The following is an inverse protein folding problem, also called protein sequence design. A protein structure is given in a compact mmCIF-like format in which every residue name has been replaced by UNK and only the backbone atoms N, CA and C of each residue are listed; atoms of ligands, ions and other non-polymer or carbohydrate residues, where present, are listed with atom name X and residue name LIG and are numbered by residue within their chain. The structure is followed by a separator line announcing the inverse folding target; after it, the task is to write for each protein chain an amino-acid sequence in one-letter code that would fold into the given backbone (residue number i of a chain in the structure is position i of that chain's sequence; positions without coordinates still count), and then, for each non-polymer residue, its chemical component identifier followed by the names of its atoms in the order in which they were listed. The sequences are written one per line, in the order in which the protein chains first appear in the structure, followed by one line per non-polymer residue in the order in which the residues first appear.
data_IF_843341113859
#
_entry.id   IF_843341113859
#
_cell.length_a   1.000
_cell.length_b   1.000
_cell.length_c   1.000
_cell.angle_alpha   90.00
_cell.angle_beta   90.00
_cell.angle_gamma   90.00
#
_symmetry.space_group_name_H-M   'P 1'
#
loop_
_entity.id
_entity.type
_entity.pdbx_description
1 polymer ?
#
# COMPACT_ATOMS: atom_id res chain seq x y z
N UNK A 1 -19.01 -23.60 13.54
CA UNK A 1 -18.83 -22.79 12.73
C UNK A 1 -19.23 -21.98 11.82
N UNK A 2 -20.94 -22.08 12.87
CA UNK A 2 -21.55 -21.22 11.31
C UNK A 2 -21.66 -19.47 11.07
N UNK A 3 -21.01 -19.12 12.23
CA UNK A 3 -20.27 -17.57 12.29
C UNK A 3 -19.11 -17.61 11.32
N UNK A 4 -18.18 -18.26 11.55
CA UNK A 4 -17.09 -18.10 10.58
C UNK A 4 -17.55 -18.26 9.03
N UNK A 5 -18.72 -18.90 8.98
CA UNK A 5 -18.45 -19.26 7.19
C UNK A 5 -19.47 -18.28 6.83
N UNK A 6 -20.44 -17.80 7.74
CA UNK A 6 -21.56 -17.07 7.40
C UNK A 6 -20.94 -15.79 7.09
N UNK A 7 -19.62 -15.08 8.17
CA UNK A 7 -19.44 -13.77 8.10
C UNK A 7 -18.21 -13.71 7.78
N UNK A 8 -17.57 -14.44 7.44
CA UNK A 8 -15.56 -14.76 6.74
C UNK A 8 -15.92 -14.87 5.76
N UNK A 9 -15.63 -16.48 5.33
CA UNK A 9 -15.47 -17.30 4.41
C UNK A 9 -16.61 -16.70 2.87
N UNK A 10 -18.06 -17.17 3.51
CA UNK A 10 -19.00 -16.26 2.52
C UNK A 10 -18.70 -15.11 1.98
N UNK A 11 -18.11 -14.26 2.44
CA UNK A 11 -18.09 -12.49 1.90
C UNK A 11 -16.30 -12.85 1.00
N UNK A 12 -15.41 -13.65 1.75
CA UNK A 12 -14.43 -13.94 0.34
C UNK A 12 -14.75 -14.89 -0.43
N UNK A 13 -15.76 -16.01 -0.40
CA UNK A 13 -16.13 -16.06 -1.87
C UNK A 13 -16.65 -15.15 -2.87
N UNK A 14 -17.50 -14.41 -2.07
CA UNK A 14 -18.18 -13.51 -2.76
C UNK A 14 -17.62 -12.61 -3.46
N UNK A 15 -16.07 -11.92 -3.06
CA UNK A 15 -14.88 -11.29 -3.62
C UNK A 15 -14.47 -11.96 -4.89
N UNK A 16 -14.41 -13.27 -4.34
CA UNK A 16 -13.69 -14.02 -5.69
C UNK A 16 -14.72 -14.15 -6.90
N UNK A 17 -15.92 -15.15 -6.61
CA UNK A 17 -17.00 -14.90 -7.29
C UNK A 17 -17.05 -13.39 -8.06
N UNK A 18 -16.69 -11.84 -7.54
CA UNK A 18 -17.27 -11.10 -8.10
C UNK A 18 -16.18 -10.48 -9.12
N UNK A 19 -15.16 -10.82 -8.77
CA UNK A 19 -13.37 -10.89 -9.59
C UNK A 19 -13.91 -12.07 -11.21
N UNK A 20 -14.27 -13.35 -10.80
CA UNK A 20 -14.32 -14.29 -11.98
C UNK A 20 -15.65 -13.41 -12.54
N UNK A 21 -16.80 -13.17 -12.25
CA UNK A 21 -17.69 -12.49 -12.90
C UNK A 21 -17.41 -11.30 -13.98
N UNK A 22 -16.88 -10.18 -12.71
CA UNK A 22 -16.06 -9.07 -14.09
C UNK A 22 -15.37 -9.56 -14.97
N UNK A 23 -14.29 -10.83 -14.63
CA UNK A 23 -13.72 -11.22 -16.25
C UNK A 23 -14.40 -11.73 -17.57
N UNK A 24 -15.75 -12.35 -17.13
CA UNK A 24 -16.62 -12.86 -17.95
C UNK A 24 -17.45 -11.35 -18.81
N UNK A 25 -17.24 -10.78 -17.92
CA UNK A 25 -18.29 -9.26 -18.43
C UNK A 25 -17.44 -8.71 -19.19
N UNK A 26 -16.09 -8.18 -18.99
CA UNK A 26 -15.25 -7.18 -19.47
C UNK A 26 -14.49 -7.86 -20.68
N UNK A 27 -14.76 -7.59 -21.93
CA UNK A 27 -14.45 -7.86 -23.34
C UNK A 27 -12.74 -8.42 -23.81
N UNK A 28 -11.78 -7.41 -23.46
CA UNK A 28 -10.45 -7.40 -23.28
C UNK A 28 -10.20 -8.99 -22.42
N UNK A 29 -10.91 -8.80 -21.29
CA UNK A 29 -10.43 -10.33 -20.33
C UNK A 29 -10.88 -11.27 -21.00
N UNK A 30 -12.22 -11.17 -21.37
CA UNK A 30 -13.08 -13.15 -22.06
C UNK A 30 -12.10 -13.11 -23.12
N UNK A 31 -12.03 -12.53 -23.82
CA UNK A 31 -10.86 -12.98 -25.30
C UNK A 31 -9.66 -13.85 -24.76
N UNK A 32 -9.03 -13.35 -23.74
CA UNK A 32 -7.88 -14.17 -23.23
C UNK A 32 -8.27 -15.20 -21.91
N UNK A 33 -9.38 -15.31 -21.53
CA UNK A 33 -9.95 -16.64 -21.25
C UNK A 33 -9.53 -17.90 -21.25
N UNK A 34 -8.71 -18.30 -21.03
CA UNK A 34 -8.24 -19.73 -21.75
C UNK A 34 -7.58 -20.35 -20.23
N UNK A 35 -7.78 -21.80 -20.58
CA UNK A 35 -7.08 -22.77 -19.59
C UNK A 35 -6.25 -22.70 -18.76
N UNK A 36 -5.23 -22.14 -19.74
CA UNK A 36 -3.62 -21.84 -19.33
C UNK A 36 -3.72 -20.30 -18.05
N UNK A 37 -4.44 -19.64 -18.67
CA UNK A 37 -4.27 -17.96 -18.17
C UNK A 37 -4.72 -18.51 -16.75
N UNK A 38 -5.96 -19.19 -16.71
CA UNK A 38 -6.92 -19.42 -15.52
C UNK A 38 -6.10 -19.90 -14.38
N UNK A 39 -5.56 -21.26 -14.88
CA UNK A 39 -4.26 -21.87 -14.29
C UNK A 39 -3.67 -20.82 -13.53
N UNK A 40 -3.06 -20.16 -14.63
CA UNK A 40 -1.87 -19.24 -13.90
C UNK A 40 -2.48 -18.36 -13.14
N UNK A 41 -3.38 -17.65 -12.79
CA UNK A 41 -4.08 -17.18 -11.86
C UNK A 41 -5.01 -17.75 -11.27
N UNK A 42 -4.90 -18.65 -10.75
CA UNK A 42 -5.31 -19.83 -9.57
C UNK A 42 -3.56 -20.15 -8.80
N UNK A 43 -3.00 -20.02 -9.54
CA UNK A 43 -1.44 -20.60 -9.17
C UNK A 43 -0.81 -19.08 -8.34
N UNK A 44 -1.37 -17.77 -8.95
CA UNK A 44 -0.85 -16.98 -8.38
C UNK A 44 -1.80 -16.35 -6.90
N UNK A 45 -2.63 -17.20 -6.68
CA UNK A 45 -3.33 -16.93 -6.04
C UNK A 45 -2.79 -17.55 -4.54
N UNK A 46 -1.92 -18.56 -4.59
CA UNK A 46 -1.19 -19.31 -3.86
C UNK A 46 -0.34 -18.19 -2.90
N UNK A 47 0.81 -17.62 -3.42
CA UNK A 47 1.64 -16.89 -2.96
C UNK A 47 0.95 -15.70 -2.45
N UNK A 48 -0.22 -14.97 -2.63
CA UNK A 48 -1.20 -14.33 -2.08
C UNK A 48 -1.46 -14.51 -1.09
N UNK A 49 -2.44 -15.60 -0.72
CA UNK A 49 -2.79 -16.17 0.54
C UNK A 49 -1.44 -16.64 1.37
N UNK A 50 -0.63 -16.87 0.96
CA UNK A 50 0.58 -17.32 1.75
C UNK A 50 0.91 -16.43 2.60
N UNK A 51 1.08 -14.99 1.88
CA UNK A 51 1.56 -13.87 2.57
C UNK A 51 0.16 -13.31 3.34
N UNK A 52 -0.72 -13.20 2.91
CA UNK A 52 -2.27 -12.82 3.59
C UNK A 52 -1.63 -14.07 5.24
N UNK A 53 -1.56 -15.08 5.02
CA UNK A 53 -1.21 -15.97 6.05
C UNK A 53 -0.56 -15.75 7.01
N UNK A 54 0.82 -15.21 6.74
CA UNK A 54 1.81 -14.39 7.25
C UNK A 54 1.29 -13.44 7.96
N UNK A 55 0.60 -12.78 7.43
CA UNK A 55 0.53 -11.20 8.34
C UNK A 55 -0.77 -11.53 9.29
N UNK A 56 -1.92 -12.74 8.92
CA UNK A 56 -2.11 -12.90 9.97
C UNK A 56 -1.81 -14.10 11.24
N UNK A 57 -0.83 -14.41 10.86
CA UNK A 57 0.02 -15.11 12.31
C UNK A 57 0.42 -14.29 12.86
N UNK A 58 1.22 -12.64 12.24
CA UNK A 58 1.88 -11.68 12.94
C UNK A 58 0.58 -11.14 13.85
N UNK A 59 -0.55 -11.18 13.03
CA UNK A 59 -1.78 -10.58 13.89
C UNK A 59 -2.03 -11.06 14.88
N UNK A 60 -1.97 -12.45 14.81
CA UNK A 60 -2.38 -13.63 16.00
C UNK A 60 -1.67 -13.09 17.30
N UNK A 61 0.02 -13.27 16.91
CA UNK A 61 1.11 -12.76 18.10
C UNK A 61 0.56 -11.04 18.47
N UNK A 62 0.68 -10.84 17.99
CA UNK A 62 0.37 -9.51 18.60
C UNK A 62 -1.22 -9.47 19.84
N UNK A 63 -1.82 -10.46 19.70
CA UNK A 63 -2.83 -10.86 20.64
C UNK A 63 -2.71 -11.85 21.59
N UNK A 64 -1.48 -12.10 21.56
CA UNK A 64 -0.91 -12.76 22.42
C UNK A 64 -1.47 -14.59 22.38
N UNK A 65 -1.75 -14.95 20.97
CA UNK A 65 -1.94 -16.54 20.25
C UNK A 65 -0.59 -16.67 19.68
N UNK A 66 -0.29 -18.07 19.60
CA UNK A 66 1.04 -18.46 18.73
C UNK A 66 0.88 -18.34 17.20
N UNK A 67 1.96 -17.97 16.49
CA UNK A 67 1.98 -18.11 14.75
C UNK A 67 1.12 -19.76 14.11
N UNK A 68 1.20 -20.45 14.75
CA UNK A 68 1.19 -21.75 14.37
C UNK A 68 -0.76 -21.74 14.76
N UNK A 69 -1.30 -21.17 15.65
CA UNK A 69 -3.08 -21.38 15.68
C UNK A 69 -3.24 -20.76 14.40
N UNK A 70 -2.57 -20.82 13.49
CA UNK A 70 -3.19 -19.46 12.20
C UNK A 70 -4.08 -21.34 11.68
N UNK A 71 -3.65 -22.60 12.13
CA UNK A 71 -4.44 -23.39 11.64
C UNK A 71 -5.74 -24.36 12.49
N UNK A 72 -5.79 -23.33 13.60
CA UNK A 72 -7.21 -22.78 14.32
C UNK A 72 -8.04 -21.87 14.04
N UNK A 73 -7.65 -21.04 12.93
CA UNK A 73 -8.16 -19.55 12.76
C UNK A 73 -9.99 -19.92 12.65
N UNK A 74 -10.58 -20.99 12.22
CA UNK A 74 -11.90 -21.03 12.20
C UNK A 74 -12.35 -21.12 13.90
N UNK A 75 -12.04 -21.79 14.45
CA UNK A 75 -12.07 -21.59 16.24
C UNK A 75 -11.95 -20.34 16.56
N UNK A 76 -10.79 -20.16 16.92
CA UNK A 76 -10.81 -18.28 17.57
C UNK A 76 -11.66 -17.99 16.93
N UNK A 77 -11.54 -17.42 15.74
CA UNK A 77 -12.04 -16.36 15.26
C UNK A 77 -14.03 -16.89 16.08
N UNK A 78 -14.50 -17.64 15.83
CA UNK A 78 -15.83 -17.90 16.39
C UNK A 78 -15.98 -17.28 17.90
N UNK A 79 -14.93 -18.13 18.50
CA UNK A 79 -14.81 -17.51 20.34
C UNK A 79 -14.76 -16.33 20.22
N UNK A 80 -14.19 -15.23 19.52
CA UNK A 80 -14.01 -13.68 19.72
C UNK A 80 -14.46 -13.14 19.05
N UNK A 81 -15.29 -13.88 18.26
CA UNK A 81 -16.45 -12.90 17.56
C UNK A 81 -17.02 -11.55 18.21
N UNK A 82 -17.16 -10.30 17.99
CA UNK A 82 -18.26 -9.51 18.55
C UNK A 82 -16.97 -9.23 19.69
N UNK A 83 -15.80 -9.87 20.10
CA UNK A 83 -15.24 -9.39 21.64
C UNK A 83 -13.77 -8.38 21.18
N UNK A 84 -13.79 -8.93 20.38
CA UNK A 84 -12.01 -8.70 19.81
C UNK A 84 -12.02 -8.00 18.57
N UNK A 85 -11.29 -6.90 18.31
CA UNK A 85 -10.96 -6.72 17.16
C UNK A 85 -10.05 -7.80 16.06
N UNK A 86 -9.59 -8.43 17.07
CA UNK A 86 -8.62 -9.69 15.71
C UNK A 86 -9.24 -10.72 14.80
N UNK A 87 -10.86 -10.87 14.94
CA UNK A 87 -11.57 -11.31 13.54
C UNK A 87 -11.61 -10.35 12.41
N UNK A 88 -11.90 -8.86 12.97
CA UNK A 88 -11.72 -8.19 11.79
C UNK A 88 -10.63 -8.02 10.98
N UNK A 89 -9.62 -7.83 11.76
CA UNK A 89 -8.10 -7.50 11.23
C UNK A 89 -7.72 -8.76 10.21
N UNK A 90 -7.92 -10.13 10.60
CA UNK A 90 -7.83 -11.18 9.74
C UNK A 90 -8.67 -11.48 8.93
N UNK A 91 -9.66 -10.77 9.12
CA UNK A 91 -11.04 -10.05 7.66
C UNK A 91 -9.95 -9.42 6.94
N UNK A 92 -10.07 -8.49 7.21
CA UNK A 92 -9.28 -7.28 6.09
C UNK A 92 -7.96 -7.78 5.64
N UNK A 93 -7.12 -8.40 6.38
CA UNK A 93 -6.04 -8.94 5.77
C UNK A 93 -6.19 -10.32 4.70
N UNK A 94 -6.91 -11.17 5.16
CA UNK A 94 -6.84 -11.68 4.04
C UNK A 94 -8.10 -11.23 2.40
N UNK A 95 -9.07 -10.18 2.82
CA UNK A 95 -10.03 -9.53 2.18
C UNK A 95 -9.19 -8.58 0.86
N UNK A 96 -8.21 -7.98 1.56
CA UNK A 96 -7.03 -7.41 0.91
C UNK A 96 -6.13 -8.09 0.02
N UNK A 97 -5.74 -9.36 0.44
CA UNK A 97 -4.89 -10.32 -0.37
C UNK A 97 -5.68 -10.94 -1.70
N UNK A 98 -6.65 -11.13 -1.30
CA UNK A 98 -7.78 -11.59 -2.38
C UNK A 98 -8.00 -10.24 -3.46
N UNK A 99 -8.31 -8.99 -2.75
CA UNK A 99 -8.35 -7.97 -3.82
C UNK A 99 -7.59 -7.64 -4.81
N UNK A 100 -6.53 -7.45 -3.64
CA UNK A 100 -4.86 -7.51 -4.83
C UNK A 100 -4.62 -8.59 -5.76
N UNK A 101 -5.19 -9.60 -5.38
CA UNK A 101 -5.16 -11.22 -6.33
C UNK A 101 -5.72 -10.69 -7.29
N UNK A 102 -7.00 -10.27 -7.30
CA UNK A 102 -7.62 -9.82 -8.08
C UNK A 102 -7.37 -8.99 -9.47
N UNK A 103 -7.25 -8.09 -8.64
CA UNK A 103 -6.39 -6.55 -9.53
C UNK A 103 -5.11 -7.47 -9.98
N UNK A 104 -4.28 -7.86 -9.88
CA UNK A 104 -3.19 -8.70 -10.69
C UNK A 104 -3.58 -9.57 -11.50
N UNK A 105 -4.60 -10.33 -11.27
CA UNK A 105 -5.25 -11.35 -12.34
C UNK A 105 -5.64 -10.60 -13.54
N UNK A 106 -6.61 -9.11 -13.18
CA UNK A 106 -6.73 -8.38 -14.07
C UNK A 106 -5.70 -7.74 -14.92
N UNK A 107 -4.84 -7.37 -14.83
CA UNK A 107 -3.38 -6.88 -15.29
C UNK A 107 -3.44 -8.35 -16.53
N UNK A 108 -3.09 -9.23 -15.75
CA UNK A 108 -2.63 -10.60 -16.55
C UNK A 108 -3.34 -11.22 -17.41
N UNK A 109 -5.17 -10.74 -17.35
CA UNK A 109 -5.89 -11.20 -18.45
C UNK A 109 -6.45 -9.96 -19.75
N UNK A 110 -5.89 -8.75 -19.14
CA UNK A 110 -5.46 -7.75 -20.11
C UNK A 110 -4.78 -8.08 -20.87
N UNK A 111 -3.27 -8.57 -20.68
CA UNK A 111 -2.10 -8.40 -21.53
C UNK A 111 -2.10 -9.88 -22.31
N UNK A 112 -3.14 -10.53 -22.00
CA UNK A 112 -2.89 -12.35 -22.83
C UNK A 112 -1.89 -13.31 -22.08
N UNK A 113 -0.31 -13.04 -22.01
CA UNK A 113 0.41 -13.34 -21.55
C UNK A 113 0.62 -13.44 -20.35
N UNK A 114 1.13 -14.65 -19.78
CA UNK A 114 1.55 -14.66 -18.50
C UNK A 114 2.68 -14.06 -17.91
N UNK A 115 3.63 -14.47 -18.80
CA UNK A 115 4.70 -13.73 -17.90
C UNK A 115 4.57 -12.04 -18.02
N UNK A 116 4.24 -11.59 -19.65
CA UNK A 116 4.09 -10.14 -19.56
C UNK A 116 3.27 -9.45 -18.72
N UNK A 117 1.87 -10.56 -18.25
CA UNK A 117 1.15 -9.85 -17.14
C UNK A 117 1.27 -10.01 -15.99
N UNK A 118 2.07 -11.04 -15.51
CA UNK A 118 2.59 -10.57 -14.05
C UNK A 118 4.09 -9.90 -14.34
N UNK A 119 4.81 -9.15 -15.16
CA UNK A 119 5.44 -8.32 -15.24
C UNK A 119 5.09 -7.03 -15.11
N UNK A 120 3.84 -6.82 -15.93
CA UNK A 120 2.99 -5.74 -16.11
C UNK A 120 2.12 -5.10 -14.39
N UNK A 121 1.73 -6.40 -14.15
CA UNK A 121 1.16 -6.55 -12.59
C UNK A 121 2.34 -5.78 -11.68
N UNK A 122 3.66 -6.22 -11.74
CA UNK A 122 4.57 -6.02 -10.68
C UNK A 122 4.85 -3.88 -11.21
N UNK A 123 5.27 -3.86 -12.61
CA UNK A 123 5.37 -2.43 -13.03
C UNK A 123 4.60 -1.13 -11.96
N UNK A 124 2.89 -2.19 -12.65
CA UNK A 124 1.82 -0.92 -12.00
C UNK A 124 1.98 -0.81 -10.33
N UNK A 125 2.22 -1.61 -9.78
CA UNK A 125 2.75 -1.65 -8.47
C UNK A 125 3.58 -1.02 -7.99
N UNK A 126 4.72 -1.11 -8.83
CA UNK A 126 5.98 -0.62 -8.66
C UNK A 126 5.72 1.18 -8.98
N UNK A 127 4.99 1.72 -9.60
CA UNK A 127 4.68 3.16 -10.18
C UNK A 127 4.11 3.46 -8.90
N UNK A 128 2.93 2.65 -8.73
CA UNK A 128 1.67 3.50 -7.69
C UNK A 128 2.33 3.61 -6.51
N UNK A 129 3.43 2.64 -6.01
CA UNK A 129 3.83 2.74 -4.54
C UNK A 129 5.36 3.61 -4.16
N UNK A 130 5.63 4.38 -5.97
CA UNK A 130 6.67 5.27 -5.94
C UNK A 130 6.31 6.29 -5.99
N UNK A 131 4.93 6.54 -6.76
CA UNK A 131 3.94 7.82 -6.33
C UNK A 131 3.30 8.35 -5.07
N UNK A 132 3.36 7.00 -4.48
CA UNK A 132 2.78 7.10 -3.16
C UNK A 132 3.18 7.77 -2.12
N UNK A 133 4.95 8.22 -2.33
CA UNK A 133 5.40 9.39 -1.78
C UNK A 133 4.17 10.68 -1.38
N UNK A 134 4.27 11.03 -2.63
CA UNK A 134 3.07 12.27 -2.63
C UNK A 134 2.01 11.86 -1.84
N UNK A 135 1.12 10.66 -1.91
CA UNK A 135 -0.11 10.69 -1.16
C UNK A 135 0.30 10.52 0.39
N UNK A 136 1.31 10.40 0.77
CA UNK A 136 2.40 10.30 2.13
C UNK A 136 2.15 11.56 3.03
N UNK A 137 2.62 12.70 1.37
CA UNK A 137 2.50 14.24 2.01
C UNK A 137 1.10 14.88 1.69
N UNK A 138 0.08 14.77 0.91
CA UNK A 138 -1.18 14.70 1.40
C UNK A 138 -1.63 14.19 2.15
N UNK A 139 -1.49 13.20 3.34
CA UNK A 139 -1.68 12.87 4.52
C UNK A 139 -1.54 13.61 5.73
N UNK A 140 -0.05 13.98 5.72
CA UNK A 140 0.93 14.84 6.20
C UNK A 140 0.05 16.05 6.56
N UNK A 141 -0.65 16.61 5.33
CA UNK A 141 -1.07 17.77 5.21
C UNK A 141 -2.65 17.87 5.93
N UNK A 142 -3.47 16.83 5.33
CA UNK A 142 -4.62 17.05 6.00
C UNK A 142 -4.99 16.32 7.26
N UNK A 143 -4.25 15.63 7.66
CA UNK A 143 -4.61 14.76 8.95
C UNK A 143 -3.19 14.79 9.85
N UNK A 144 -2.09 14.83 9.51
CA UNK A 144 -1.50 14.67 10.77
C UNK A 144 -0.35 16.07 11.33
N UNK A 145 -0.51 16.89 10.23
CA UNK A 145 -0.33 18.25 10.45
C UNK A 145 -1.47 18.98 11.37
N UNK A 146 -2.48 19.07 10.83
CA UNK A 146 -3.70 19.43 12.12
C UNK A 146 -3.69 18.52 13.44
N UNK A 147 -3.60 17.81 13.72
CA UNK A 147 -3.68 17.08 14.50
C UNK A 147 -2.33 17.34 15.47
N UNK A 148 -1.32 17.12 15.08
CA UNK A 148 0.06 17.28 15.61
C UNK A 148 0.06 19.08 16.04
N UNK A 149 -0.47 20.30 15.23
CA UNK A 149 -0.39 21.12 15.50
C UNK A 149 -1.22 21.88 17.31
N UNK A 150 -2.87 21.27 16.78
CA UNK A 150 -3.82 20.94 17.72
C UNK A 150 -3.33 20.72 19.44
N UNK A 151 -2.63 18.98 19.11
CA UNK A 151 -1.77 18.38 20.16
C UNK A 151 -0.69 19.80 20.76
N UNK A 152 0.09 20.29 19.91
CA UNK A 152 1.10 21.30 20.49
C UNK A 152 0.36 21.93 20.96
N UNK A 153 -0.14 22.74 20.81
CA UNK A 153 -1.56 24.05 20.84
C UNK A 153 -1.85 23.76 23.04
N UNK A 154 -2.20 22.58 22.86
CA UNK A 154 -2.72 22.03 23.93
C UNK A 154 -1.84 21.27 24.87
N UNK A 155 -0.65 21.88 24.73
CA UNK A 155 0.44 21.39 25.40
C UNK A 155 0.65 19.70 25.30
N UNK A 156 -0.01 19.21 24.71
CA UNK A 156 0.23 17.61 24.43
C UNK A 156 1.62 17.78 23.56
N UNK A 157 2.63 16.64 23.48
CA UNK A 157 3.40 15.94 22.46
C UNK A 157 2.32 14.92 21.40
N UNK A 158 2.86 15.26 20.09
CA UNK A 158 2.59 14.82 18.71
C UNK A 158 2.79 13.13 18.72
N UNK A 159 1.68 12.49 18.59
CA UNK A 159 1.56 10.77 18.84
C UNK A 159 3.01 10.26 17.98
N UNK A 160 3.71 9.94 19.11
CA UNK A 160 4.81 9.30 18.52
C UNK A 160 4.74 8.03 17.65
N UNK A 161 4.14 7.25 17.86
CA UNK A 161 3.86 5.92 17.20
C UNK A 161 3.55 6.30 16.03
N UNK A 162 2.53 7.08 15.57
CA UNK A 162 2.12 7.61 14.34
C UNK A 162 3.55 8.10 13.36
N UNK A 163 4.18 9.26 14.27
CA UNK A 163 5.04 9.93 13.83
C UNK A 163 6.49 8.73 13.22
N UNK A 164 6.55 7.56 14.02
CA UNK A 164 7.46 6.79 13.45
C UNK A 164 6.89 6.04 12.18
N UNK A 165 5.43 5.33 11.91
CA UNK A 165 5.29 4.26 11.53
C UNK A 165 5.32 5.58 9.84
N UNK A 166 5.00 6.99 9.72
CA UNK A 166 4.64 7.58 8.94
C UNK A 166 6.31 7.58 8.49
N UNK A 167 7.54 7.94 8.69
CA UNK A 167 8.27 7.69 8.41
C UNK A 167 8.99 6.10 8.22
N UNK A 168 8.23 4.91 8.76
CA UNK A 168 9.06 3.85 8.07
C UNK A 168 8.13 3.84 6.72
N UNK A 169 7.06 3.91 6.61
CA UNK A 169 5.93 4.09 5.40
C UNK A 169 6.73 4.92 3.95
N UNK A 170 7.35 5.63 4.47
CA UNK A 170 7.57 7.50 3.84
C UNK A 170 9.38 6.60 3.36
N UNK A 171 10.28 5.54 4.29
CA UNK A 171 11.07 5.15 3.86
C UNK A 171 10.93 3.84 3.04
N UNK A 172 10.09 3.24 3.21
CA UNK A 172 9.60 2.04 2.38
C UNK A 172 9.41 2.48 0.96
N UNK A 173 8.50 3.61 0.57
CA UNK A 173 8.24 3.90 -0.67
C UNK A 173 9.12 4.11 -1.03
N UNK A 174 10.52 5.42 -0.54
CA UNK A 174 11.27 6.15 -1.34
C UNK A 174 12.08 4.81 -1.40
N UNK A 175 12.44 3.71 -1.15
CA UNK A 175 13.40 3.02 -1.20
C UNK A 175 12.70 1.90 -2.69
N UNK A 176 11.85 2.23 -2.81
CA UNK A 176 10.62 1.91 -4.11
C UNK A 176 11.00 2.74 -5.28
N UNK A 177 10.68 4.09 -5.30
CA UNK A 177 11.19 5.08 -5.80
C UNK A 177 12.43 5.05 -6.82
N UNK A 178 13.60 4.61 -5.45
CA UNK A 178 14.63 4.62 -6.13
C UNK A 178 15.02 3.63 -6.46
N UNK A 179 14.68 2.35 -6.48
CA UNK A 179 14.69 1.49 -7.24
C UNK A 179 13.90 1.28 -8.20
N UNK A 180 12.54 1.82 -8.80
CA UNK A 180 12.17 2.19 -10.20
C UNK A 180 13.05 2.93 -11.05
N UNK A 181 13.57 4.58 -10.37
CA UNK A 181 14.56 4.74 -11.17
C UNK A 181 16.07 4.15 -11.37
N UNK A 182 16.22 3.29 -10.56
CA UNK A 182 17.74 2.67 -10.80
C UNK A 182 17.30 1.82 -12.41
N UNK A 183 16.11 0.85 -12.23
CA UNK A 183 15.71 0.19 -12.83
C UNK A 183 15.75 0.96 -14.31
N UNK A 184 15.16 1.77 -14.25
CA UNK A 184 14.74 2.38 -15.67
C UNK A 184 15.85 3.20 -16.29
N UNK A 185 16.89 3.90 -15.39
CA UNK A 185 18.37 4.39 -15.98
C UNK A 185 18.94 3.38 -16.65
N UNK A 186 19.24 2.08 -15.88
CA UNK A 186 19.85 1.27 -16.67
C UNK A 186 18.89 -0.13 -17.16
N UNK A 187 18.12 0.01 -17.54
CA UNK A 187 17.36 -1.05 -18.58
C UNK A 187 16.98 -0.36 -19.78
N UNK A 188 17.39 -0.67 -20.92
CA UNK A 188 17.31 -0.98 -22.49
C UNK A 188 15.73 -0.78 -22.81
N UNK A 189 14.81 -0.86 -21.97
CA UNK A 189 13.27 -1.44 -22.02
C UNK A 189 12.67 0.08 -22.49
N UNK A 190 12.18 -0.24 -24.22
CA UNK A 190 11.61 1.22 -24.38
C UNK A 190 10.13 1.93 -23.51
N UNK A 191 10.15 3.08 -23.69
CA UNK A 191 8.98 3.60 -23.19
C UNK A 191 8.08 3.63 -23.98
N UNK A 192 6.89 2.67 -23.60
CA UNK A 192 5.58 2.51 -24.48
C UNK A 192 4.18 2.53 -23.85
N UNK A 193 3.15 2.08 -24.37
CA UNK A 193 1.85 2.31 -24.08
C UNK A 193 1.67 1.11 -22.70
N UNK A 194 2.73 0.24 -22.21
CA UNK A 194 2.10 -0.99 -21.63
C UNK A 194 2.89 -0.47 -20.47
N UNK A 195 2.60 -1.57 -19.05
CA UNK A 195 2.52 -0.91 -17.58
C UNK A 195 4.14 -0.85 -17.55
N UNK A 196 4.72 -1.65 -17.93
CA UNK A 196 6.44 -2.10 -17.96
C UNK A 196 6.91 -0.02 -18.59
N UNK A 197 6.73 0.01 -19.85
CA UNK A 197 7.07 1.06 -20.26
C UNK A 197 6.40 2.39 -19.88
N UNK A 198 5.55 2.60 -19.00
CA UNK A 198 5.03 3.57 -18.31
C UNK A 198 5.81 3.69 -17.07
N UNK A 199 6.00 2.73 -16.41
CA UNK A 199 7.14 2.56 -15.16
C UNK A 199 8.29 2.76 -16.03
N UNK A 200 8.94 2.75 -16.58
CA UNK A 200 10.27 2.84 -17.35
C UNK A 200 10.13 4.37 -17.55
N UNK A 201 9.34 5.30 -17.96
CA UNK A 201 9.00 6.35 -18.71
C UNK A 201 8.72 7.15 -17.47
N UNK A 202 8.40 7.14 -15.97
CA UNK A 202 7.99 7.67 -15.20
C UNK A 202 9.80 7.78 -14.39
N UNK A 203 10.14 6.82 -14.17
CA UNK A 203 11.75 6.05 -13.45
C UNK A 203 12.29 7.14 -14.18
N UNK A 204 12.29 7.43 -15.57
CA UNK A 204 13.41 8.26 -15.97
C UNK A 204 12.71 10.02 -16.59
N UNK A 205 11.83 10.02 -15.89
CA UNK A 205 11.81 11.48 -15.43
C UNK A 205 12.11 12.28 -14.55
N UNK A 206 13.43 12.34 -14.57
CA UNK A 206 14.32 13.57 -13.91
C UNK A 206 13.92 14.00 -12.75
N UNK A 207 13.42 15.00 -13.16
CA UNK A 207 11.83 16.43 -12.52
C UNK A 207 11.08 15.79 -11.57
N UNK A 208 10.43 15.15 -12.34
CA UNK A 208 9.43 14.59 -11.20
C UNK A 208 9.86 13.48 -10.20
N UNK A 209 11.16 12.45 -10.61
CA UNK A 209 11.94 11.55 -9.06
C UNK A 209 12.30 12.73 -8.19
N UNK A 210 12.92 13.50 -8.64
CA UNK A 210 13.73 14.30 -8.02
C UNK A 210 12.94 15.57 -7.04
N UNK A 211 11.63 15.46 -7.19
CA UNK A 211 10.71 16.28 -7.07
C UNK A 211 9.86 15.35 -5.78
N UNK A 212 9.42 14.26 -6.13
CA UNK A 212 9.42 12.78 -4.96
C UNK A 212 10.11 12.93 -4.17
N UNK A 213 11.36 12.76 -4.85
CA UNK A 213 12.85 12.82 -3.01
C UNK A 213 12.54 13.47 -2.27
N UNK A 214 12.44 14.84 -3.04
CA UNK A 214 12.44 16.15 -2.08
C UNK A 214 11.40 15.92 -1.23
N UNK A 215 10.11 15.58 -1.73
CA UNK A 215 8.69 15.48 -0.58
C UNK A 215 9.16 14.23 0.03
N UNK A 216 9.88 13.41 -0.10
CA UNK A 216 10.35 12.22 0.70
C UNK A 216 11.31 12.35 1.50
N UNK A 217 12.01 13.52 1.51
CA UNK A 217 13.23 14.40 2.23
C UNK A 217 12.02 15.11 3.61
N UNK A 218 11.62 15.90 2.72
CA UNK A 218 10.45 16.67 3.64
C UNK A 218 9.84 16.24 4.48
N UNK A 219 9.06 14.75 4.31
CA UNK A 219 8.31 13.95 5.20
C UNK A 219 9.07 13.71 6.32
N UNK A 220 9.95 13.41 6.27
CA UNK A 220 10.44 12.31 7.00
C UNK A 220 11.51 13.60 7.99
N UNK A 221 11.56 14.43 7.63
CA UNK A 221 12.35 16.39 8.18
C UNK A 221 10.91 16.21 9.28
N UNK A 222 9.86 16.21 8.43
CA UNK A 222 8.34 16.15 9.48
C UNK A 222 8.04 14.93 11.04
N UNK A 223 8.66 14.28 10.50
CA UNK A 223 8.73 13.43 11.19
C UNK A 223 9.75 13.53 12.46
N UNK A 224 11.00 13.33 12.11
CA UNK A 224 11.83 13.80 13.24
C UNK A 224 11.24 14.95 13.58
N UNK A 225 10.71 16.01 13.16
CA UNK A 225 10.56 17.44 13.94
C UNK A 225 9.30 17.28 15.11
N UNK A 226 8.42 16.64 14.53
CA UNK A 226 7.05 15.84 15.59
C UNK A 226 8.02 15.72 16.86
N UNK A 227 8.53 14.47 16.67
CA UNK A 227 9.51 13.63 17.19
C UNK A 227 10.17 14.31 18.35
N UNK A 228 10.95 14.64 18.01
CA UNK A 228 12.27 15.67 18.88
C UNK A 228 12.28 17.19 19.04
N UNK A 229 11.23 18.10 18.50
CA UNK A 229 11.13 19.18 18.69
C UNK A 229 10.08 19.50 20.04
N UNK A 230 9.10 18.70 20.30
CA UNK A 230 8.44 19.36 21.29
C UNK A 230 9.43 19.30 22.77
N UNK A 231 10.04 18.30 22.81
CA UNK A 231 11.44 18.51 24.22
C UNK A 231 12.01 20.13 24.51
N UNK A 232 12.44 20.52 23.41
CA UNK A 232 12.87 21.88 23.06
C UNK A 232 12.22 23.13 23.42
N UNK A 233 11.03 23.26 22.23
CA UNK A 233 10.12 24.09 22.49
C UNK A 233 8.96 23.90 21.57
N UNK A 234 7.77 23.74 21.67
CA UNK A 234 6.32 23.54 21.74
C UNK A 234 5.85 24.59 20.26
N UNK A 235 6.51 26.33 20.68
CA UNK A 235 6.64 26.97 19.66
C UNK A 235 7.08 26.80 18.80
N UNK A 236 8.38 26.80 18.65
CA UNK A 236 9.46 26.79 17.89
C UNK A 236 9.24 25.26 16.57
N UNK A 237 8.47 24.36 17.62
CA UNK A 237 8.16 23.63 16.93
C UNK A 237 6.98 23.67 16.05
N UNK A 238 5.94 23.89 15.87
CA UNK A 238 4.56 24.23 15.67
C UNK A 238 5.07 25.31 14.35
N UNK A 239 5.80 26.44 14.79
CA UNK A 239 6.58 26.77 13.25
C UNK A 239 7.27 26.15 12.40
N UNK A 240 8.45 25.47 12.32
CA UNK A 240 8.95 24.44 11.53
C UNK A 240 8.14 22.99 11.41
N UNK A 241 7.46 22.76 11.95
CA UNK A 241 6.66 21.77 11.09
C UNK A 241 5.56 22.62 10.21
N UNK A 242 5.27 23.73 10.25
CA UNK A 242 4.50 24.73 9.49
C UNK A 242 5.17 25.33 8.50
N UNK A 243 6.65 25.35 7.96
CA UNK A 243 7.63 25.73 7.37
C UNK A 243 7.47 24.33 6.42
N UNK A 244 7.65 23.31 7.01
CA UNK A 244 8.11 22.04 6.44
C UNK A 244 6.81 21.73 5.49
N UNK A 245 5.65 22.22 5.63
CA UNK A 245 4.45 21.74 5.27
C UNK A 245 4.19 22.52 4.28
N UNK A 246 4.30 24.17 4.15
CA UNK A 246 4.53 25.34 3.35
C UNK A 246 5.37 24.70 2.20
N UNK A 247 6.74 24.05 2.47
CA UNK A 247 7.48 23.49 1.42
C UNK A 247 7.39 22.07 0.80
N UNK A 248 6.40 21.46 1.64
CA UNK A 248 5.74 20.34 0.78
C UNK A 248 5.03 20.99 -0.38
N UNK A 249 3.85 21.63 0.26
CA UNK A 249 2.58 22.32 -0.79
C UNK A 249 3.65 22.61 -1.89
N UNK A 250 4.31 23.56 -1.73
CA UNK A 250 5.32 24.01 -2.78
C UNK A 250 6.03 23.27 -3.88
N UNK A 251 6.37 22.67 -3.24
CA UNK A 251 7.01 21.12 -4.36
C UNK A 251 5.95 20.46 -4.66
N UNK A 252 4.81 19.87 -4.25
CA UNK A 252 3.40 19.71 -5.05
C UNK A 252 2.84 20.47 -6.07
N UNK A 253 3.27 21.83 -5.84
CA UNK A 253 2.71 22.77 -6.74
C UNK A 253 3.55 22.43 -8.05
N UNK A 254 4.80 22.52 -8.00
CA UNK A 254 5.64 22.16 -9.12
C UNK A 254 5.78 20.38 -9.75
N UNK A 255 5.04 19.74 -8.90
CA UNK A 255 4.66 18.24 -9.34
C UNK A 255 3.40 18.58 -10.29
N UNK A 256 2.45 19.39 -9.96
CA UNK A 256 0.94 19.51 -10.13
C UNK A 256 1.05 19.98 -11.84
N UNK A 257 1.75 21.71 -11.53
CA UNK A 257 1.15 22.65 -12.93
C UNK A 257 2.52 23.04 -13.25
N UNK A 258 3.75 22.13 -13.18
CA UNK A 258 4.90 22.64 -13.82
C UNK A 258 5.84 23.53 -12.79
#
# INVERSE_FOLDING_TARGET
MRVFVKDYLLPWAFIVVFWVASWLIIPPMREHLNALNIFTIFLLLIPFLLVALHFVSKTLERYGYSREDVRRLPEIIEKTHGRLYLPKEVFDIIGDAIIFWGLFAWVLLATGDPIMGLLNGVAMFAEIFAFSVFLISMFIWVIIFPHSLYRLFTGREPSRDFLIELMKENLVLTAVLIAVRLIALHSNYPASDDLIGKMMAFGRKTELVSLLLELSGLNFLFGITGLYGPRKSRKLTALALTIIVVLQLWVAWRIVFG
#
